data_IF_828151148018
#
_entry.id   IF_828151148018
#
_cell.length_a   1.000
_cell.length_b   1.000
_cell.length_c   1.000
_cell.angle_alpha   90.00
_cell.angle_beta   90.00
_cell.angle_gamma   90.00
#
_symmetry.space_group_name_H-M   'P 1'
#
loop_
_entity.id
_entity.type
_entity.pdbx_description
1 polymer ?
#
# COMPACT_ATOMS: atom_id res chain seq x y z
N UNK A 1 -48.91 22.41 4.03
CA UNK A 1 -48.10 21.06 3.85
C UNK A 1 -46.97 21.79 3.68
N UNK A 2 -45.74 22.03 5.14
CA UNK A 2 -44.80 22.59 4.76
C UNK A 2 -43.83 21.62 5.55
N UNK A 3 -44.24 19.99 5.28
CA UNK A 3 -43.30 18.99 6.09
C UNK A 3 -43.23 18.02 5.56
N UNK A 4 -42.62 18.01 4.20
CA UNK A 4 -42.51 17.14 3.32
C UNK A 4 -40.93 17.29 2.55
N UNK A 5 -40.12 18.77 2.38
CA UNK A 5 -39.05 18.71 2.22
C UNK A 5 -38.00 18.74 2.93
N UNK A 6 -37.94 18.35 4.37
CA UNK A 6 -36.99 18.59 4.97
C UNK A 6 -36.14 16.83 5.19
N UNK A 7 -36.75 16.56 4.94
CA UNK A 7 -36.97 15.02 5.25
C UNK A 7 -35.97 14.32 4.34
N UNK A 8 -35.50 14.55 2.89
CA UNK A 8 -34.95 14.40 2.03
C UNK A 8 -33.34 14.64 2.04
N UNK A 9 -33.46 15.89 2.75
CA UNK A 9 -31.83 16.61 3.24
C UNK A 9 -31.04 15.13 4.02
N UNK A 10 -31.84 14.26 5.07
CA UNK A 10 -31.20 13.09 5.59
C UNK A 10 -30.92 12.16 5.78
N UNK A 11 -31.45 11.40 4.16
CA UNK A 11 -31.17 10.44 3.72
C UNK A 11 -29.82 9.91 3.38
N UNK A 12 -28.63 11.64 2.47
CA UNK A 12 -27.55 11.02 1.86
C UNK A 12 -26.63 10.27 2.72
N UNK A 13 -26.45 10.24 3.71
CA UNK A 13 -25.30 9.39 4.25
C UNK A 13 -25.57 7.96 4.64
N UNK A 14 -26.95 7.54 4.36
CA UNK A 14 -27.06 6.02 4.47
C UNK A 14 -26.83 5.58 3.12
N UNK A 15 -27.57 6.45 2.44
CA UNK A 15 -27.19 5.23 1.22
C UNK A 15 -26.07 5.47 0.28
N UNK A 16 -25.14 6.55 1.10
CA UNK A 16 -23.79 6.50 0.84
C UNK A 16 -23.11 5.17 1.21
N UNK A 17 -23.32 4.74 2.43
CA UNK A 17 -23.16 3.61 3.28
C UNK A 17 -23.07 2.40 2.43
N UNK A 18 -24.58 2.77 1.58
CA UNK A 18 -24.70 0.97 0.96
C UNK A 18 -24.01 1.17 -0.42
N UNK A 19 -24.01 2.14 -1.04
CA UNK A 19 -23.51 2.51 -2.35
C UNK A 19 -22.02 2.00 -2.31
N UNK A 20 -21.24 2.11 -0.93
CA UNK A 20 -19.96 1.84 -0.70
C UNK A 20 -20.09 -0.11 0.03
N UNK A 21 -21.04 -0.27 0.13
CA UNK A 21 -20.90 -1.59 0.82
C UNK A 21 -21.18 -2.75 -0.25
N UNK A 22 -22.55 -2.44 -1.03
CA UNK A 22 -22.56 -2.97 -2.51
C UNK A 22 -22.41 -3.26 -3.57
N UNK A 23 -20.61 -2.49 -3.74
CA UNK A 23 -19.79 -2.81 -4.71
C UNK A 23 -19.59 -4.70 -4.75
N UNK A 24 -19.98 -5.24 -4.01
CA UNK A 24 -20.33 -6.81 -4.92
C UNK A 24 -21.07 -7.13 -5.69
N UNK A 25 -20.77 -7.29 -6.55
CA UNK A 25 -21.19 -8.11 -8.49
C UNK A 25 -22.33 -7.51 -9.01
N UNK A 26 -21.90 -6.45 -9.86
CA UNK A 26 -22.93 -6.32 -10.90
C UNK A 26 -23.28 -7.18 -11.95
N UNK A 27 -23.79 -7.94 -12.30
CA UNK A 27 -23.77 -8.52 -13.72
C UNK A 27 -23.38 -7.92 -14.96
N UNK A 28 -22.22 -7.85 -15.57
CA UNK A 28 -21.52 -7.99 -16.57
C UNK A 28 -21.98 -9.07 -17.55
N UNK A 29 -23.15 -9.61 -18.27
CA UNK A 29 -22.91 -10.18 -19.28
C UNK A 29 -22.21 -9.79 -20.55
N UNK A 30 -21.52 -10.07 -20.86
CA UNK A 30 -20.67 -10.37 -22.50
C UNK A 30 -20.13 -8.88 -23.01
N UNK A 31 -19.13 -8.69 -22.59
CA UNK A 31 -17.69 -7.94 -23.44
C UNK A 31 -16.47 -8.75 -23.07
N UNK A 32 -15.98 -9.74 -23.96
CA UNK A 32 -14.93 -10.71 -24.42
C UNK A 32 -13.34 -10.27 -23.32
N UNK A 33 -13.19 -11.41 -22.80
CA UNK A 33 -11.64 -11.70 -21.86
C UNK A 33 -11.03 -10.86 -21.94
N UNK A 34 -10.37 -11.10 -20.25
CA UNK A 34 -9.28 -10.82 -19.65
C UNK A 34 -9.79 -10.81 -18.45
N UNK A 35 -10.18 -12.12 -17.49
CA UNK A 35 -10.39 -12.19 -16.69
C UNK A 35 -9.52 -13.23 -16.18
N UNK A 36 -8.66 -12.50 -15.11
CA UNK A 36 -7.82 -13.15 -14.15
C UNK A 36 -8.49 -13.58 -13.43
N UNK A 37 -8.92 -14.87 -13.29
CA UNK A 37 -9.50 -15.79 -12.28
C UNK A 37 -8.36 -16.26 -11.45
N UNK A 38 -9.15 -15.59 -10.05
CA UNK A 38 -8.73 -15.83 -8.97
C UNK A 38 -8.94 -17.57 -8.83
N UNK A 39 -7.49 -17.88 -9.34
CA UNK A 39 -7.38 -19.67 -8.75
C UNK A 39 -7.45 -19.84 -7.68
N UNK A 40 -8.12 -20.18 -6.67
CA UNK A 40 -8.19 -20.74 -5.36
C UNK A 40 -8.11 -22.58 -5.70
N UNK A 41 -6.79 -22.95 -5.23
CA UNK A 41 -6.15 -24.58 -4.61
C UNK A 41 -4.88 -24.88 -6.02
N UNK A 42 -4.51 -25.75 -5.84
CA UNK A 42 -3.46 -26.40 -6.19
C UNK A 42 -2.13 -25.22 -6.03
N UNK A 43 -1.25 -25.87 -6.00
CA UNK A 43 0.59 -25.72 -6.15
C UNK A 43 1.18 -24.99 -7.24
N UNK A 44 1.45 -23.64 -6.74
CA UNK A 44 2.66 -23.01 -7.71
C UNK A 44 2.16 -22.19 -8.85
N UNK A 45 1.15 -20.92 -8.31
CA UNK A 45 1.85 -19.70 -9.59
C UNK A 45 2.63 -19.48 -9.20
N UNK A 46 3.73 -19.85 -10.80
CA UNK A 46 5.12 -18.62 -10.23
C UNK A 46 4.74 -17.39 -10.33
N UNK A 47 5.06 -16.62 -9.29
CA UNK A 47 5.31 -15.13 -9.32
C UNK A 47 6.85 -14.96 -10.32
N UNK A 48 6.25 -15.24 -11.57
CA UNK A 48 7.20 -14.57 -12.59
C UNK A 48 7.12 -13.37 -12.96
N UNK A 49 7.82 -12.48 -12.05
CA UNK A 49 7.79 -11.34 -12.47
C UNK A 49 8.93 -11.43 -13.55
N UNK A 50 8.16 -11.02 -14.78
CA UNK A 50 9.11 -11.39 -15.78
C UNK A 50 10.06 -10.25 -15.72
N UNK A 51 11.50 -10.09 -16.89
CA UNK A 51 12.33 -9.29 -17.26
C UNK A 51 11.87 -8.18 -17.66
N UNK A 52 10.58 -8.39 -18.47
CA UNK A 52 9.99 -7.40 -18.90
C UNK A 52 8.88 -6.31 -18.24
N UNK A 53 8.40 -7.18 -17.32
CA UNK A 53 7.44 -6.16 -15.98
C UNK A 53 8.97 -5.58 -15.13
N UNK A 54 9.53 -5.96 -14.90
CA UNK A 54 10.96 -4.95 -14.06
C UNK A 54 11.20 -4.06 -15.08
N UNK A 55 11.49 -4.24 -16.63
CA UNK A 55 12.29 -3.11 -17.40
C UNK A 55 10.95 -1.92 -17.41
N UNK A 56 9.49 -2.52 -17.21
CA UNK A 56 8.61 -1.29 -16.89
C UNK A 56 8.41 -0.68 -15.56
N UNK A 57 8.43 -1.13 -14.66
CA UNK A 57 9.20 -0.83 -12.91
C UNK A 57 9.74 0.57 -12.85
N UNK A 58 11.13 -0.47 -13.74
CA UNK A 58 12.18 0.52 -13.32
C UNK A 58 12.13 2.14 -14.28
N UNK A 59 11.48 1.84 -15.62
CA UNK A 59 11.51 3.08 -16.55
C UNK A 59 9.87 3.76 -15.81
N UNK A 60 9.54 3.41 -14.95
CA UNK A 60 8.35 4.35 -14.35
C UNK A 60 8.22 4.77 -12.94
N UNK A 61 9.37 4.24 -12.57
CA UNK A 61 9.82 4.17 -10.83
C UNK A 61 9.71 5.53 -10.37
N UNK A 62 10.41 6.78 -10.76
CA UNK A 62 10.41 7.96 -10.59
C UNK A 62 8.99 8.67 -10.65
N UNK A 63 8.16 8.56 -11.70
CA UNK A 63 7.30 8.90 -11.90
C UNK A 63 6.08 8.54 -10.82
N UNK A 64 5.72 6.91 -10.37
CA UNK A 64 5.24 6.21 -9.80
C UNK A 64 5.67 6.85 -8.05
N UNK A 65 6.75 6.82 -7.79
CA UNK A 65 7.20 7.59 -6.42
C UNK A 65 6.47 8.83 -6.43
N UNK A 66 6.05 9.86 -7.08
CA UNK A 66 5.88 11.25 -7.04
C UNK A 66 3.65 10.83 -7.08
N UNK A 67 3.42 9.63 -8.03
CA UNK A 67 2.41 9.44 -7.79
C UNK A 67 1.92 9.18 -6.47
N UNK A 68 2.58 8.22 -5.30
CA UNK A 68 2.33 7.55 -4.41
C UNK A 68 3.52 7.75 -3.85
N UNK A 69 3.31 8.80 -3.01
CA UNK A 69 4.18 9.06 -1.63
C UNK A 69 3.88 8.14 -0.74
N UNK A 70 5.21 7.20 -0.87
CA UNK A 70 5.36 5.99 -0.04
C UNK A 70 6.82 6.18 0.73
N UNK A 71 6.99 5.85 1.31
CA UNK A 71 8.39 5.83 2.00
C UNK A 71 9.04 4.54 3.16
N UNK A 72 10.06 4.04 2.84
CA UNK A 72 10.38 3.24 3.94
C UNK A 72 11.41 3.95 5.31
N UNK A 73 11.19 4.38 6.33
CA UNK A 73 12.20 5.35 6.97
C UNK A 73 13.19 4.59 7.71
N UNK A 74 13.03 3.55 7.88
CA UNK A 74 14.00 2.98 8.56
C UNK A 74 13.34 1.35 9.60
N UNK A 75 14.03 0.87 10.10
CA UNK A 75 13.89 -0.14 11.63
C UNK A 75 13.11 1.25 12.94
N UNK A 76 12.59 -0.37 13.40
CA UNK A 76 12.27 -0.16 14.69
C UNK A 76 13.42 -0.60 15.85
N UNK A 77 13.90 -0.09 17.10
CA UNK A 77 14.69 -0.57 17.97
C UNK A 77 15.00 -1.80 17.94
N UNK A 78 13.51 -2.64 17.52
CA UNK A 78 13.76 -4.45 17.47
C UNK A 78 14.33 -4.77 15.78
N UNK A 79 14.49 -4.01 15.19
CA UNK A 79 14.78 -4.30 13.43
C UNK A 79 13.39 -4.56 12.52
N UNK A 80 12.34 -4.04 13.43
CA UNK A 80 11.17 -4.14 12.67
C UNK A 80 11.23 -2.91 11.40
N UNK A 81 10.38 -3.50 10.26
CA UNK A 81 10.04 -2.22 9.16
C UNK A 81 9.37 -1.28 9.39
N UNK A 82 9.58 -0.41 9.00
CA UNK A 82 8.48 0.97 9.06
C UNK A 82 8.39 0.99 7.58
N UNK A 83 6.68 1.37 7.29
CA UNK A 83 6.56 1.24 5.59
C UNK A 83 5.50 2.32 5.72
N UNK A 84 5.91 3.64 5.12
CA UNK A 84 5.23 4.84 5.01
C UNK A 84 4.07 4.40 3.80
N UNK A 85 2.56 5.21 3.93
CA UNK A 85 2.24 5.05 2.84
C UNK A 85 1.16 5.78 2.62
N UNK A 86 1.58 7.85 2.14
CA UNK A 86 0.62 8.95 1.75
C UNK A 86 -0.07 8.88 0.81
N UNK A 87 -1.48 8.18 0.98
CA UNK A 87 -2.42 8.01 0.28
C UNK A 87 -3.61 9.93 -0.07
N UNK A 88 -3.15 10.48 1.28
CA UNK A 88 -3.63 11.13 1.24
C UNK A 88 -3.12 12.04 0.18
N UNK A 89 -2.18 12.38 -0.24
CA UNK A 89 -0.84 13.18 -1.01
C UNK A 89 -0.85 12.27 -2.77
N UNK A 90 -1.65 11.40 -2.66
CA UNK A 90 -1.58 11.03 -4.49
C UNK A 90 -2.29 12.10 -5.48
N UNK A 91 -1.01 12.26 -5.91
CA UNK A 91 -0.93 13.32 -7.36
C UNK A 91 -1.87 12.57 -8.95
N UNK A 92 -2.82 12.94 -8.33
CA UNK A 92 -3.31 11.56 -10.05
C UNK A 92 -3.40 12.77 -10.74
N UNK A 93 -2.67 14.18 -11.13
CA UNK A 93 -2.59 15.01 -12.03
C UNK A 93 -1.57 14.06 -12.78
N UNK A 94 -0.33 13.64 -12.20
CA UNK A 94 0.79 13.51 -12.73
C UNK A 94 0.43 12.15 -13.49
N UNK A 95 -0.40 11.08 -12.81
CA UNK A 95 -1.26 9.90 -13.88
C UNK A 95 -1.71 10.37 -15.30
N UNK A 96 -2.90 11.85 -15.27
CA UNK A 96 -3.36 12.06 -16.19
C UNK A 96 -2.60 12.67 -17.28
N UNK A 97 -1.10 13.09 -16.79
CA UNK A 97 -0.35 14.00 -17.69
C UNK A 97 0.24 12.91 -18.71
N UNK A 98 0.19 11.59 -17.98
CA UNK A 98 1.26 10.69 -18.04
C UNK A 98 0.30 9.59 -18.64
N UNK A 99 -0.05 9.44 -19.95
CA UNK A 99 -0.90 8.23 -20.72
C UNK A 99 -0.36 6.96 -20.95
N UNK A 100 1.08 6.94 -20.81
CA UNK A 100 2.01 5.47 -20.81
C UNK A 100 1.53 4.69 -19.12
N UNK A 101 1.32 5.21 -18.43
CA UNK A 101 0.99 5.00 -17.39
C UNK A 101 -0.85 4.51 -16.52
N UNK A 102 -0.69 3.32 -16.25
CA UNK A 102 -1.94 2.36 -15.87
C UNK A 102 -1.90 2.29 -14.51
N UNK A 103 -3.17 1.93 -14.10
CA UNK A 103 -3.80 1.28 -12.95
C UNK A 103 -2.53 0.14 -12.35
N UNK A 104 -2.74 -0.75 -13.38
CA UNK A 104 -2.00 -1.72 -13.34
C UNK A 104 -0.29 -1.57 -13.15
N UNK A 105 0.30 -0.70 -13.18
CA UNK A 105 1.94 -0.02 -12.95
C UNK A 105 1.34 0.51 -11.74
N UNK A 106 1.08 0.98 -10.78
CA UNK A 106 0.63 1.74 -9.88
C UNK A 106 0.86 0.06 -8.63
N UNK A 107 -0.18 -0.57 -9.01
CA UNK A 107 -0.66 -1.80 -8.14
C UNK A 107 0.97 -3.02 -8.33
N UNK A 108 1.67 -2.98 -9.40
CA UNK A 108 2.88 -3.60 -9.67
C UNK A 108 3.98 -2.93 -8.69
N UNK A 109 4.32 -1.32 -8.92
CA UNK A 109 5.09 -0.67 -7.90
C UNK A 109 4.86 -1.11 -7.07
N UNK A 110 4.16 -0.97 -6.15
CA UNK A 110 4.05 -1.29 -4.74
C UNK A 110 4.62 -2.72 -4.13
N UNK A 111 4.19 -3.46 -5.39
CA UNK A 111 4.63 -4.72 -5.31
C UNK A 111 6.11 -5.19 -5.39
N UNK A 112 6.94 -4.62 -6.57
CA UNK A 112 8.23 -4.20 -6.62
C UNK A 112 9.34 -3.86 -5.58
N UNK A 113 8.77 -2.53 -5.23
CA UNK A 113 9.06 -2.00 -3.76
C UNK A 113 8.99 -2.69 -2.62
N UNK A 114 8.15 -3.42 -2.38
CA UNK A 114 8.40 -4.54 -1.60
C UNK A 114 9.39 -6.07 -1.62
N UNK A 115 8.95 -6.68 -2.97
CA UNK A 115 9.83 -7.34 -2.96
C UNK A 115 11.58 -7.31 -3.09
N UNK A 116 11.59 -5.95 -3.17
CA UNK A 116 13.05 -5.41 -3.27
C UNK A 116 13.33 -5.34 -1.77
N UNK A 117 12.65 -4.47 -1.08
CA UNK A 117 13.11 -4.68 0.72
C UNK A 117 13.29 -6.06 0.95
N UNK A 118 12.27 -7.03 0.38
CA UNK A 118 12.45 -8.72 1.25
C UNK A 118 13.56 -8.99 0.89
N UNK A 119 13.48 -9.01 -0.37
CA UNK A 119 14.23 -10.18 -1.52
C UNK A 119 16.00 -9.87 -1.06
N UNK A 120 16.21 -8.42 -1.09
CA UNK A 120 17.68 -7.76 -1.91
C UNK A 120 17.75 -7.38 -0.85
N UNK A 121 17.55 -6.45 0.17
CA UNK A 121 17.94 -5.56 1.26
C UNK A 121 18.52 -5.87 2.24
N UNK A 122 17.03 -6.47 2.85
CA UNK A 122 17.01 -7.14 4.65
C UNK A 122 17.23 -7.81 4.58
N UNK A 123 17.76 -8.51 5.13
CA UNK A 123 19.09 -9.88 5.55
C UNK A 123 18.41 -10.36 6.81
N UNK A 124 17.42 -10.85 7.05
CA UNK A 124 16.84 -11.20 8.84
C UNK A 124 17.76 -12.45 9.55
N UNK A 125 17.94 -12.89 10.35
CA UNK A 125 18.12 -13.88 11.27
C UNK A 125 17.00 -14.34 12.03
N UNK A 126 15.74 -13.52 11.89
CA UNK A 126 14.18 -13.76 12.58
C UNK A 126 13.53 -13.21 11.79
N UNK A 127 11.94 -13.65 11.67
CA UNK A 127 10.57 -12.83 11.19
C UNK A 127 10.50 -11.43 11.67
N UNK A 128 10.64 -10.30 10.74
CA UNK A 128 10.58 -9.43 11.44
C UNK A 128 9.33 -8.51 10.85
N UNK A 129 8.44 -8.28 12.14
CA UNK A 129 7.54 -7.48 11.62
C UNK A 129 7.18 -6.18 10.69
N UNK A 130 6.27 -6.10 10.00
CA UNK A 130 6.53 -4.43 8.91
C UNK A 130 5.21 -3.77 9.88
N UNK A 131 5.68 -3.14 10.11
CA UNK A 131 5.02 -1.44 10.65
C UNK A 131 4.44 -0.82 9.07
N UNK A 132 3.35 -0.72 8.71
CA UNK A 132 2.81 -0.24 7.54
C UNK A 132 2.01 1.15 8.05
N UNK A 133 2.16 2.38 8.23
CA UNK A 133 1.72 3.35 8.25
C UNK A 133 1.00 4.12 7.06
N UNK A 134 0.05 3.98 7.12
CA UNK A 134 -1.07 4.89 6.03
C UNK A 134 -1.65 5.98 6.28
N UNK A 135 -0.95 7.12 5.91
CA UNK A 135 -1.91 8.35 5.81
C UNK A 135 -2.70 8.64 4.93
N UNK A 136 -4.03 8.79 6.04
CA UNK A 136 -5.58 8.79 5.25
C UNK A 136 -6.28 10.02 5.72
N UNK A 137 -4.95 11.30 6.18
CA UNK A 137 -5.47 12.53 6.73
C UNK A 137 -5.99 13.54 5.90
N UNK A 138 -6.90 14.52 5.79
CA UNK A 138 -7.30 15.16 4.78
C UNK A 138 -8.11 14.78 3.77
N UNK A 139 -7.93 13.16 3.95
CA UNK A 139 -8.90 12.78 2.58
C UNK A 139 -10.41 13.15 3.06
N UNK A 140 -10.76 13.62 1.83
CA UNK A 140 -12.65 13.81 1.85
C UNK A 140 -12.61 12.63 1.16
N UNK A 141 -14.26 11.86 1.95
CA UNK A 141 -14.61 10.92 1.50
C UNK A 141 -16.16 11.76 0.36
N UNK A 142 -14.80 11.97 -0.44
CA UNK A 142 -16.64 12.88 -1.40
C UNK A 142 -17.24 11.81 -2.68
N UNK A 143 -17.87 11.56 -3.32
CA UNK A 143 -18.49 11.01 -4.48
C UNK A 143 -17.27 10.01 -4.72
N UNK A 144 -18.23 8.59 -4.84
CA UNK A 144 -17.76 7.55 -4.63
C UNK A 144 -16.83 7.08 -6.03
N UNK A 145 -17.55 8.14 -6.88
CA UNK A 145 -17.17 8.20 -8.68
C UNK A 145 -16.05 8.67 -8.80
N UNK A 146 -15.81 9.84 -7.74
CA UNK A 146 -14.33 10.60 -8.77
C UNK A 146 -12.90 9.33 -8.49
N UNK A 147 -12.36 9.90 -9.53
CA UNK A 147 -11.00 9.16 -9.91
C UNK A 147 -10.06 8.77 -9.40
N UNK A 148 -9.95 9.42 -8.25
CA UNK A 148 -9.24 9.82 -7.36
C UNK A 148 -9.94 8.68 -6.19
N UNK A 149 -11.06 8.54 -5.91
CA UNK A 149 -11.56 7.53 -5.11
C UNK A 149 -11.08 6.13 -5.77
N UNK A 150 -11.57 6.01 -6.67
CA UNK A 150 -11.41 4.57 -7.62
C UNK A 150 -9.76 3.81 -7.84
N UNK A 151 -8.81 4.98 -7.86
CA UNK A 151 -7.42 4.96 -7.79
C UNK A 151 -6.85 4.37 -6.04
N UNK A 152 -7.73 5.12 -5.11
CA UNK A 152 -7.52 4.73 -4.18
C UNK A 152 -7.99 3.71 -3.43
N UNK A 153 -9.02 3.30 -4.24
CA UNK A 153 -9.82 2.09 -3.51
C UNK A 153 -9.10 0.57 -4.52
N UNK A 154 -8.25 1.32 -5.19
CA UNK A 154 -6.74 0.01 -6.16
C UNK A 154 -6.05 -0.62 -5.67
N UNK A 155 -5.67 1.19 -4.86
CA UNK A 155 -4.23 0.77 -4.02
C UNK A 155 -4.05 -0.05 -2.83
N UNK A 156 -5.79 0.16 -1.87
CA UNK A 156 -6.16 -0.41 -0.62
C UNK A 156 -6.63 -1.85 -0.95
N UNK A 157 -6.42 -2.38 -1.91
CA UNK A 157 -6.33 -3.16 -2.70
C UNK A 157 -5.17 -4.09 -2.98
N UNK A 158 -4.40 -3.47 -3.45
CA UNK A 158 -3.01 -3.68 -3.64
C UNK A 158 -2.54 -4.42 -2.20
N UNK A 159 -2.70 -3.41 -1.40
CA UNK A 159 -2.23 -3.32 0.48
C UNK A 159 -2.69 -5.11 0.96
N UNK A 160 -4.09 -4.88 0.54
CA UNK A 160 -4.67 -6.53 0.87
C UNK A 160 -4.25 -7.47 0.14
N UNK A 161 -3.59 -7.39 -1.15
CA UNK A 161 -2.36 -8.91 -1.79
C UNK A 161 -2.18 -9.63 -0.92
N UNK A 162 -2.67 -11.19 -0.78
CA UNK A 162 -2.11 -12.09 -0.27
C UNK A 162 -0.49 -12.22 -0.14
N UNK A 163 0.28 -11.82 -1.71
CA UNK A 163 1.59 -11.23 -1.46
C UNK A 163 2.24 -10.81 -0.54
N UNK A 164 1.70 -9.88 0.02
CA UNK A 164 1.90 -8.75 1.04
C UNK A 164 2.42 -10.06 2.70
N UNK A 165 1.60 -10.96 2.75
CA UNK A 165 1.79 -11.51 3.91
C UNK A 165 2.33 -12.86 4.00
N UNK A 166 3.00 -13.27 2.62
CA UNK A 166 3.61 -14.04 2.14
C UNK A 166 4.96 -14.09 2.57
N UNK A 167 5.72 -12.45 2.03
CA UNK A 167 6.78 -11.87 2.03
C UNK A 167 7.06 -11.93 3.87
N UNK A 168 5.99 -10.88 4.69
CA UNK A 168 6.16 -10.76 5.91
C UNK A 168 5.25 -11.60 6.42
N UNK A 169 5.55 -12.37 7.59
CA UNK A 169 4.79 -13.37 8.56
C UNK A 169 3.25 -12.43 9.20
N UNK A 170 4.01 -11.51 9.52
CA UNK A 170 3.04 -10.38 10.03
C UNK A 170 3.12 -9.01 10.06
N UNK A 171 1.93 -8.45 9.45
CA UNK A 171 2.16 -6.86 9.04
C UNK A 171 1.42 -6.37 9.92
N UNK A 172 1.38 -5.01 10.85
CA UNK A 172 0.08 -4.00 11.31
C UNK A 172 0.15 -2.71 10.64
N UNK A 173 -0.88 -2.62 9.84
CA UNK A 173 -1.39 -1.48 9.43
C UNK A 173 -1.85 -0.57 10.38
N UNK A 174 -1.31 0.32 10.81
CA UNK A 174 -1.74 1.67 11.33
C UNK A 174 -2.46 2.60 10.17
N UNK A 175 -3.98 3.01 10.00
CA UNK A 175 -4.09 3.83 8.66
C UNK A 175 -4.29 5.17 10.38
N UNK A 176 -4.04 6.48 9.20
CA UNK A 176 -3.82 7.41 10.62
C UNK A 176 -5.31 8.37 9.87
N UNK A 177 -5.95 8.90 10.33
CA UNK A 177 -7.05 9.86 9.83
C UNK A 177 -8.02 10.91 10.84
N UNK A 178 -7.99 11.96 11.23
CA UNK A 178 -8.78 13.08 11.66
C UNK A 178 -10.40 12.53 11.48
N UNK A 179 -10.61 12.19 10.26
CA UNK A 179 -11.81 11.65 9.78
C UNK A 179 -12.41 10.55 10.73
N UNK A 180 -13.47 10.72 11.70
CA UNK A 180 -14.12 9.39 11.93
C UNK A 180 -15.09 8.63 11.37
N UNK A 181 -15.69 9.09 10.42
CA UNK A 181 -16.31 8.32 9.09
C UNK A 181 -15.04 6.96 8.40
N UNK A 182 -14.09 7.96 8.03
CA UNK A 182 -13.03 7.22 7.45
C UNK A 182 -12.41 6.10 8.49
N UNK A 183 -12.04 6.63 9.79
CA UNK A 183 -11.74 5.28 10.59
C UNK A 183 -12.81 4.10 10.81
N UNK A 184 -13.95 4.60 10.63
CA UNK A 184 -14.95 3.55 10.88
C UNK A 184 -14.97 2.54 9.36
N UNK A 185 -14.86 3.04 8.56
CA UNK A 185 -15.03 2.68 7.07
C UNK A 185 -14.06 1.23 7.03
N UNK A 186 -12.74 2.32 7.68
CA UNK A 186 -11.49 0.64 7.44
C UNK A 186 -11.68 -0.10 8.62
N UNK A 187 -11.98 0.20 9.81
CA UNK A 187 -12.47 -0.76 10.75
C UNK A 187 -13.52 -1.84 10.25
N UNK A 188 -14.34 -1.55 9.87
CA UNK A 188 -15.61 -2.51 9.40
C UNK A 188 -15.18 -3.22 8.13
N UNK A 189 -14.31 -2.75 7.16
CA UNK A 189 -13.34 -3.75 6.44
C UNK A 189 -11.94 -4.22 6.83
N UNK A 190 -11.69 -4.35 8.10
CA UNK A 190 -10.70 -5.35 8.74
C UNK A 190 -10.82 -6.79 8.21
N UNK A 191 -11.76 -6.87 7.53
CA UNK A 191 -11.94 -8.68 8.11
C UNK A 191 -11.48 -9.20 6.65
N UNK A 192 -11.29 -8.53 5.52
CA UNK A 192 -10.39 -8.49 4.07
C UNK A 192 -9.41 -8.30 3.90
N UNK A 193 -8.72 -7.52 4.94
CA UNK A 193 -6.96 -8.09 4.47
C UNK A 193 -6.92 -9.44 5.11
N UNK A 194 -5.80 -9.41 4.58
CA UNK A 194 -4.90 -11.51 4.82
C UNK A 194 -4.61 -12.01 6.33
N UNK A 195 -4.92 -13.08 6.40
CA UNK A 195 -4.30 -13.67 7.49
C UNK A 195 -2.92 -12.97 7.76
N UNK A 196 -2.98 -13.10 9.17
CA UNK A 196 -1.31 -12.38 9.71
C UNK A 196 -1.31 -10.80 9.38
N UNK A 197 -1.81 -10.03 9.33
CA UNK A 197 -2.32 -8.43 9.38
C UNK A 197 -3.08 -7.97 10.26
N UNK A 198 -2.55 -7.18 11.03
CA UNK A 198 -3.78 -6.60 11.82
C UNK A 198 -3.59 -5.38 11.29
N UNK A 199 -4.84 -4.42 11.60
CA UNK A 199 -5.11 -3.20 11.43
C UNK A 199 -6.38 -2.80 12.13
N UNK A 200 -5.18 -1.35 12.58
CA UNK A 200 -5.38 -0.37 13.58
C UNK A 200 -5.97 0.93 13.40
N UNK A 201 -6.76 1.28 13.66
CA UNK A 201 -7.18 2.60 13.19
C UNK A 201 -7.20 3.82 14.21
N UNK A 202 -6.01 5.11 14.15
CA UNK A 202 -5.82 6.20 14.88
C UNK A 202 -6.27 7.29 14.57
N UNK A 203 -6.93 8.44 15.22
CA UNK A 203 -7.28 9.64 15.81
C UNK A 203 -5.68 11.05 14.72
N UNK A 204 -4.89 10.39 15.17
CA UNK A 204 -3.85 11.17 14.44
C UNK A 204 -2.08 10.51 14.72
N UNK A 205 -1.00 11.16 14.87
CA UNK A 205 0.08 9.88 14.68
C UNK A 205 0.34 9.95 16.22
N UNK A 206 -0.14 11.29 17.08
CA UNK A 206 0.51 11.27 18.21
C UNK A 206 -0.59 10.16 18.82
N UNK A 207 -1.67 9.81 18.67
CA UNK A 207 -2.20 8.84 19.19
C UNK A 207 -1.68 7.28 18.68
N UNK A 208 -0.99 7.13 17.43
CA UNK A 208 -0.90 6.05 17.16
C UNK A 208 0.24 5.74 17.71
N UNK A 209 1.79 6.99 17.81
CA UNK A 209 2.99 6.48 18.90
C UNK A 209 2.67 6.56 20.40
N UNK A 210 1.38 6.86 21.16
CA UNK A 210 1.34 6.92 22.68
C UNK A 210 0.91 5.32 22.62
N UNK A 211 0.23 4.33 21.64
CA UNK A 211 -0.35 3.56 21.58
C UNK A 211 0.70 2.67 21.02
N UNK A 212 1.88 2.81 20.71
CA UNK A 212 2.45 2.06 20.36
C UNK A 212 3.96 1.76 20.92
N UNK A 213 4.34 0.59 21.54
CA UNK A 213 6.20 0.50 22.17
C UNK A 213 6.86 0.35 21.30
N UNK A 214 6.55 0.03 20.03
CA UNK A 214 7.91 -0.19 19.19
C UNK A 214 7.96 0.78 18.05
N UNK A 215 6.89 1.74 17.80
CA UNK A 215 7.22 2.56 16.86
C UNK A 215 6.93 3.95 17.66
N UNK A 216 8.50 4.26 17.79
CA UNK A 216 8.67 5.56 19.19
C UNK A 216 9.21 6.57 18.18
N UNK A 217 9.08 8.15 18.78
CA UNK A 217 9.52 9.01 18.29
C UNK A 217 10.62 9.40 17.37
N UNK A 218 11.83 8.64 18.24
CA UNK A 218 12.68 8.74 17.62
C UNK A 218 13.32 8.16 15.99
N UNK A 219 12.27 7.15 15.77
CA UNK A 219 12.62 5.87 14.49
C UNK A 219 11.19 6.62 13.84
N UNK A 220 10.31 7.77 13.95
CA UNK A 220 10.09 8.25 12.94
C UNK A 220 10.41 9.44 12.28
N UNK A 221 10.08 9.82 10.96
CA UNK A 221 10.76 11.41 10.39
C UNK A 221 9.81 12.19 11.27
N UNK A 222 9.81 13.81 11.16
CA UNK A 222 9.63 15.00 12.13
C UNK A 222 7.95 14.99 10.84
N UNK A 223 8.37 15.01 9.76
CA UNK A 223 7.08 14.88 9.10
C UNK A 223 5.57 13.83 9.39
N UNK A 224 6.14 12.99 10.30
CA UNK A 224 4.77 12.13 10.31
C UNK A 224 5.41 12.54 12.17
N UNK A 225 5.43 13.31 12.57
CA UNK A 225 5.40 13.16 14.44
C UNK A 225 6.30 12.81 15.20
N UNK A 226 7.17 12.49 14.37
CA UNK A 226 9.08 12.11 15.11
C UNK A 226 9.95 13.05 15.41
N UNK A 227 10.99 12.72 15.64
CA UNK A 227 12.47 13.01 16.20
C UNK A 227 13.63 13.51 15.13
N UNK A 228 12.73 12.17 14.06
CA UNK A 228 14.46 11.87 13.29
C UNK A 228 14.73 13.34 12.72
N UNK A 229 15.36 13.46 11.98
CA UNK A 229 16.16 14.77 10.98
C UNK A 229 15.66 13.49 9.70
N UNK A 230 16.08 12.54 9.70
CA UNK A 230 16.06 11.24 8.37
C UNK A 230 14.82 12.06 6.84
N UNK A 231 15.73 12.36 5.91
CA UNK A 231 15.04 12.57 4.50
C UNK A 231 14.01 11.49 3.77
N UNK A 232 13.12 11.45 4.53
CA UNK A 232 13.10 9.72 4.00
C UNK A 232 12.74 9.82 2.10
N UNK A 233 12.86 10.94 1.46
CA UNK A 233 13.15 10.84 0.06
C UNK A 233 14.55 10.44 -0.43
N UNK A 234 15.65 10.96 0.62
CA UNK A 234 16.82 10.50 -0.26
C UNK A 234 17.81 9.92 1.19
N UNK A 235 17.28 9.40 1.69
CA UNK A 235 18.22 8.67 3.38
C UNK A 235 17.81 7.68 3.18
N UNK A 236 18.59 6.68 4.24
CA UNK A 236 17.71 5.24 5.14
C UNK A 236 17.71 4.07 4.11
N UNK A 237 16.91 3.43 4.03
CA UNK A 237 16.74 2.32 3.07
C UNK A 237 15.47 3.00 2.36
N UNK A 238 15.26 4.39 1.66
CA UNK A 238 14.65 4.15 0.99
C UNK A 238 15.77 4.94 -0.21
N UNK A 239 17.14 5.05 -0.07
CA UNK A 239 17.76 5.24 -0.83
C UNK A 239 18.15 4.14 -1.10
N UNK A 240 18.11 2.89 -0.56
CA UNK A 240 19.06 1.82 -1.05
C UNK A 240 18.24 1.21 -1.96
N UNK A 241 16.69 1.22 -1.60
CA UNK A 241 15.71 1.32 -2.80
C UNK A 241 16.28 1.71 -3.80
N UNK A 242 15.98 2.96 -3.70
CA UNK A 242 16.69 3.83 -5.36
C UNK A 242 17.52 3.39 -6.15
N UNK A 243 18.96 3.52 -5.39
CA UNK A 243 19.56 2.75 -5.48
C UNK A 243 19.97 1.35 -6.38
N UNK A 244 19.31 0.45 -5.93
CA UNK A 244 18.91 -0.92 -6.35
C UNK A 244 18.30 -0.31 -7.71
N UNK A 245 16.91 0.20 -7.60
CA UNK A 245 15.96 -0.01 -9.05
C UNK A 245 16.99 1.03 -9.94
N UNK A 246 17.62 2.53 -9.74
CA UNK A 246 18.15 2.81 -10.43
C UNK A 246 19.30 2.69 -11.22
N UNK A 247 20.41 1.64 -10.85
CA UNK A 247 21.92 1.38 -10.56
C UNK A 247 21.71 -0.01 -10.78
N UNK A 248 20.63 -1.03 -9.81
CA UNK A 248 21.36 -2.45 -10.24
C UNK A 248 19.77 -2.72 -11.35
N UNK A 249 19.14 -2.53 -11.28
CA UNK A 249 17.93 -2.84 -12.18
C UNK A 249 17.57 -2.56 -13.61
N UNK A 250 18.80 -1.00 -13.41
CA UNK A 250 18.36 -1.38 -14.73
C UNK A 250 19.25 -0.86 -16.04
N UNK A 251 20.19 -2.13 -14.93
CA UNK A 251 21.62 -2.40 -16.24
C UNK A 251 21.17 -3.76 -16.19
N UNK A 252 20.96 -4.85 -15.06
CA UNK A 252 20.46 -5.97 -14.61
C UNK A 252 18.99 -6.63 -14.29
N UNK A 253 18.26 -6.18 -14.71
CA UNK A 253 16.70 -6.74 -14.68
C UNK A 253 16.23 -7.94 -13.92
N UNK A 254 17.35 -8.84 -14.10
CA UNK A 254 17.32 -10.48 -13.64
C UNK A 254 17.50 -10.57 -12.34
N UNK A 255 18.62 -9.25 -11.47
CA UNK A 255 19.01 -9.29 -10.31
C UNK A 255 17.79 -9.66 -9.37
N UNK A 256 16.50 -9.15 -9.56
CA UNK A 256 15.33 -9.36 -8.38
C UNK A 256 14.89 -10.63 -8.00
N UNK A 257 15.18 -11.80 -9.70
CA UNK A 257 14.89 -12.94 -9.59
C UNK A 257 15.69 -13.60 -8.52
N UNK A 258 17.16 -12.83 -9.08
CA UNK A 258 18.43 -14.06 -8.29
C UNK A 258 18.21 -13.57 -6.46
N UNK A 259 18.24 -12.45 -6.39
CA UNK A 259 17.54 -12.41 -4.74
C UNK A 259 16.39 -13.14 -4.09
N UNK A 260 15.74 -13.21 -4.92
CA UNK A 260 14.02 -14.30 -4.54
C UNK A 260 14.44 -15.51 -4.26
N UNK A 261 15.58 -16.39 -4.85
CA UNK A 261 16.07 -17.20 -5.25
C UNK A 261 17.05 -17.92 -4.00
N UNK A 262 17.71 -16.85 -3.59
CA UNK A 262 18.72 -16.98 -2.56
C UNK A 262 18.09 -16.88 -1.44
N UNK A 263 16.73 -16.14 -1.28
CA UNK A 263 15.89 -16.11 -0.18
C UNK A 263 15.15 -17.27 0.47
N UNK A 264 14.79 -17.96 -0.61
CA UNK A 264 14.37 -19.43 -0.79
C UNK A 264 14.81 -20.76 -0.42
N UNK A 265 16.26 -20.23 -0.57
CA UNK A 265 17.34 -21.41 -0.54
C UNK A 265 17.64 -21.17 0.97
N UNK A 266 17.64 -19.77 1.57
CA UNK A 266 17.78 -19.88 2.98
C UNK A 266 16.76 -20.18 3.72
N UNK A 267 15.63 -19.93 3.43
CA UNK A 267 14.40 -20.47 4.28
C UNK A 267 14.08 -21.54 4.64
N UNK A 268 14.67 -22.82 3.10
CA UNK A 268 14.41 -24.65 3.41
C UNK A 268 15.81 -25.15 3.79
N UNK A 269 16.61 -24.34 4.51
CA UNK A 269 17.69 -25.21 4.94
C UNK A 269 17.98 -24.96 6.61
#
# INVERSE_FOLDING_TARGET
MRGLLTTIGRLCPILFLFCFLEFEEAPVQRQRMFSLQCMYGAEGVPDVTTVADVRRFVQNFRAMKRIIPHYYASFTHRGDLIYFLGLNNIDVSVLEANKRLTQRDMEQHLHFVRQIVWDCIVSVDEEPLMYMVVDLRGLQLMNAWTKKNRILTSLLRSIRDHTFTKRFHRVQVAAISENRVARTIVEMKRHKFPAGTDVQVYPSFDAFINANKHVTRDVLPRSHGGSSDLDLPNEGLEYMISFFVEEILARQPQALYECSKAQKAKSSG
#
